data_IF_908009208300
#
_entry.id   IF_908009208300
#
_cell.length_a   1.000
_cell.length_b   1.000
_cell.length_c   1.000
_cell.angle_alpha   90.00
_cell.angle_beta   90.00
_cell.angle_gamma   90.00
#
_symmetry.space_group_name_H-M   'P 1'
#
loop_
_entity.id
_entity.type
_entity.pdbx_description
1 polymer ?
#
# COMPACT_ATOMS: atom_id res chain seq x y z
N UNK A 1 -6.08 10.47 13.63
CA UNK A 1 -4.37 9.79 14.14
C UNK A 1 -3.62 9.85 12.52
N UNK A 2 -2.26 9.68 12.42
CA UNK A 2 -1.72 9.48 11.12
C UNK A 2 -0.65 8.39 11.63
N UNK A 3 -0.60 7.24 10.89
CA UNK A 3 0.26 6.52 10.92
C UNK A 3 1.36 6.30 10.14
N UNK A 4 2.77 6.02 10.53
CA UNK A 4 3.78 6.13 9.54
C UNK A 4 4.80 5.01 9.59
N UNK A 5 4.91 4.80 8.19
CA UNK A 5 6.11 3.31 8.03
C UNK A 5 7.28 4.21 7.84
N UNK A 6 8.32 3.67 8.82
CA UNK A 6 9.89 3.65 8.04
C UNK A 6 10.36 2.46 7.82
N UNK A 7 10.53 3.48 5.96
CA UNK A 7 11.30 2.76 4.66
C UNK A 7 13.05 3.34 4.96
N UNK A 8 13.68 3.13 3.71
CA UNK A 8 15.34 3.29 3.43
C UNK A 8 14.84 4.32 3.53
N UNK A 9 13.64 5.24 2.42
CA UNK A 9 13.40 6.40 1.73
C UNK A 9 13.22 7.32 3.53
N UNK A 10 12.43 6.85 4.51
CA UNK A 10 12.17 7.88 5.55
C UNK A 10 10.43 7.58 5.54
N UNK A 11 10.02 8.32 7.17
CA UNK A 11 8.78 7.99 7.77
C UNK A 11 7.38 8.46 6.61
N UNK A 12 7.29 7.38 5.84
CA UNK A 12 5.85 7.67 4.76
C UNK A 12 4.39 7.65 5.75
N UNK A 13 3.85 8.54 5.35
CA UNK A 13 2.50 8.73 6.14
C UNK A 13 1.25 8.12 5.62
N UNK A 14 0.84 7.16 6.29
CA UNK A 14 -0.59 6.69 5.52
C UNK A 14 -1.89 7.01 5.75
N UNK A 15 -2.16 7.27 4.38
CA UNK A 15 -3.38 8.68 4.46
C UNK A 15 -4.58 7.30 3.55
N UNK A 16 -5.53 6.69 4.26
CA UNK A 16 -6.17 6.39 3.18
C UNK A 16 -6.75 6.49 2.05
N UNK A 17 -7.37 8.07 1.42
CA UNK A 17 -7.24 8.99 0.32
C UNK A 17 -6.20 8.54 -0.78
N UNK A 18 -4.72 8.57 -0.15
CA UNK A 18 -3.74 8.47 -0.95
C UNK A 18 -3.37 7.09 -1.37
N UNK A 19 -3.42 6.68 -0.24
CA UNK A 19 -3.27 4.41 -0.83
C UNK A 19 -4.66 4.18 -1.57
N UNK A 20 -5.70 4.52 -1.69
CA UNK A 20 -6.43 4.56 -2.63
C UNK A 20 -6.25 4.90 -4.06
N UNK A 21 -5.91 6.39 -3.76
CA UNK A 21 -5.44 7.40 -5.20
C UNK A 21 -4.26 6.53 -5.76
N UNK A 22 -3.15 6.56 -5.12
CA UNK A 22 -1.66 5.58 -5.63
C UNK A 22 -2.53 4.44 -5.90
N UNK A 23 -2.75 3.49 -5.06
CA UNK A 23 -2.95 1.88 -5.97
C UNK A 23 -4.06 2.09 -6.99
N UNK A 24 -5.23 3.14 -7.44
CA UNK A 24 -5.93 3.17 -8.38
C UNK A 24 -5.02 3.75 -9.82
N UNK A 25 -4.04 4.49 -9.08
CA UNK A 25 -2.89 4.71 -10.38
C UNK A 25 -2.22 3.93 -10.58
N UNK A 26 -2.03 2.30 -10.20
CA UNK A 26 -1.15 1.05 -10.95
C UNK A 26 -1.61 0.88 -12.06
N UNK A 27 -1.39 -0.07 -12.77
CA UNK A 27 -1.75 -0.77 -13.61
C UNK A 27 -2.48 -2.06 -12.90
N UNK A 28 -3.31 -2.26 -14.51
CA UNK A 28 -4.51 -3.42 -13.63
C UNK A 28 -4.42 -4.96 -13.19
N UNK A 29 -2.97 -5.16 -14.26
CA UNK A 29 -2.61 -6.55 -13.51
C UNK A 29 -1.59 -6.56 -12.13
N UNK A 30 -0.80 -5.44 -12.00
CA UNK A 30 -1.19 -5.40 -10.90
C UNK A 30 -1.38 -5.62 -9.59
N UNK A 31 -2.45 -4.44 -10.15
CA UNK A 31 -3.84 -4.58 -9.17
C UNK A 31 -4.80 -6.00 -9.02
N UNK A 32 -4.88 -6.49 -9.95
CA UNK A 32 -5.45 -7.73 -10.09
C UNK A 32 -4.82 -8.81 -8.90
N UNK A 33 -3.23 -8.82 -8.97
CA UNK A 33 -2.27 -10.00 -8.30
C UNK A 33 -2.58 -9.47 -6.42
N UNK A 34 -2.37 -8.08 -6.66
CA UNK A 34 -2.54 -7.90 -5.37
C UNK A 34 -4.04 -7.96 -4.30
N UNK A 35 -5.37 -8.08 -4.84
CA UNK A 35 -5.92 -8.55 -4.65
C UNK A 35 -6.37 -9.93 -4.51
N UNK A 36 -5.88 -10.70 -5.65
CA UNK A 36 -6.02 -11.88 -5.38
C UNK A 36 -5.29 -12.77 -4.38
N UNK A 37 -3.88 -12.23 -4.10
CA UNK A 37 -3.20 -12.50 -2.78
C UNK A 37 -3.58 -12.45 -1.45
N UNK A 38 -4.04 -10.90 -1.19
CA UNK A 38 -4.91 -10.52 -0.50
C UNK A 38 -5.86 -10.75 0.21
N UNK A 39 -6.71 -11.35 -0.80
CA UNK A 39 -8.54 -12.04 -0.46
C UNK A 39 -7.85 -13.55 -0.59
N UNK A 40 -6.85 -14.30 -0.82
CA UNK A 40 -6.30 -15.38 -0.34
C UNK A 40 -5.94 -15.51 0.88
N UNK A 41 -5.82 -14.10 1.62
CA UNK A 41 -5.13 -14.83 3.10
C UNK A 41 -6.11 -13.85 4.31
N UNK A 42 -6.89 -12.76 3.20
CA UNK A 42 -7.62 -12.42 4.65
C UNK A 42 -9.40 -12.35 4.34
N UNK A 43 -9.63 -13.07 2.77
CA UNK A 43 -10.65 -12.64 2.27
C UNK A 43 -11.06 -11.24 1.89
N UNK A 44 -10.44 -10.51 1.91
CA UNK A 44 -10.51 -9.09 1.32
C UNK A 44 -9.85 -8.51 0.13
N UNK A 45 -9.66 -7.80 -0.38
CA UNK A 45 -9.22 -7.14 -1.31
C UNK A 45 -8.25 -6.16 -0.54
N UNK A 46 -7.56 -5.10 -1.36
CA UNK A 46 -6.78 -3.71 -1.36
C UNK A 46 -7.66 -2.85 -0.80
N UNK A 47 -8.43 -2.76 -1.15
CA UNK A 47 -9.09 -1.06 -1.03
C UNK A 47 -9.84 -1.46 0.27
N UNK A 48 -10.42 -2.61 0.52
CA UNK A 48 -11.31 -3.19 1.36
C UNK A 48 -10.70 -3.01 3.20
N UNK A 49 -9.29 -3.23 2.73
CA UNK A 49 -8.23 -3.45 3.82
C UNK A 49 -7.91 -2.20 4.29
N UNK A 50 -7.62 -1.14 3.22
CA UNK A 50 -7.52 0.24 3.51
C UNK A 50 -8.34 0.84 4.09
N UNK A 51 -9.65 0.37 3.73
CA UNK A 51 -10.95 1.62 4.25
C UNK A 51 -11.23 1.26 5.78
N UNK A 52 -10.56 -0.10 6.22
CA UNK A 52 -10.60 -0.77 7.61
C UNK A 52 -9.37 -0.09 8.57
N UNK A 53 -8.41 -0.07 8.13
CA UNK A 53 -7.01 -0.11 8.99
C UNK A 53 -6.09 0.05 8.10
N UNK A 54 -6.09 1.46 7.42
CA UNK A 54 -4.65 1.99 6.66
C UNK A 54 -3.56 1.72 6.89
N UNK A 55 -3.22 1.78 8.09
CA UNK A 55 -2.19 1.72 8.85
C UNK A 55 -1.56 0.08 9.45
N UNK A 56 -2.29 -0.51 9.00
CA UNK A 56 -1.99 -2.22 8.70
C UNK A 56 -1.42 -2.03 7.79
N UNK A 57 -1.50 -1.77 6.56
CA UNK A 57 -1.12 -1.71 5.06
C UNK A 57 -0.11 -2.70 4.97
N UNK A 58 1.23 -2.22 5.83
CA UNK A 58 2.46 -2.70 5.51
C UNK A 58 2.22 -4.61 5.69
N UNK A 59 1.66 -4.80 7.03
CA UNK A 59 1.56 -5.88 7.68
C UNK A 59 0.61 -6.80 6.67
N UNK A 60 -0.66 -5.77 6.21
CA UNK A 60 -1.25 -6.56 5.34
C UNK A 60 -0.44 -7.61 4.39
N UNK A 61 0.34 -6.53 3.35
CA UNK A 61 1.18 -6.96 2.26
C UNK A 61 2.35 -7.60 2.47
N UNK A 62 3.10 -7.54 3.95
CA UNK A 62 3.85 -8.56 4.13
C UNK A 62 3.70 -9.67 4.40
N UNK A 63 2.29 -9.88 4.88
CA UNK A 63 1.88 -11.25 5.22
C UNK A 63 1.61 -12.14 4.20
N UNK A 64 0.94 -11.46 2.76
CA UNK A 64 0.47 -11.95 1.40
C UNK A 64 0.98 -12.11 0.41
N UNK A 65 1.95 -11.02 0.64
CA UNK A 65 3.43 -10.93 -0.39
C UNK A 65 4.64 -11.29 -0.23
N UNK A 66 5.49 -11.43 0.98
CA UNK A 66 6.87 -11.29 1.78
C UNK A 66 6.77 -9.94 1.56
N UNK A 67 7.60 -9.80 3.21
CA UNK A 67 8.10 -8.63 3.27
C UNK A 67 8.83 -7.88 2.00
N UNK A 68 10.07 -8.46 1.38
CA UNK A 68 10.41 -7.93 0.26
C UNK A 68 9.45 -7.29 -0.47
N UNK A 69 8.22 -7.92 -1.11
CA UNK A 69 7.46 -7.06 -1.77
C UNK A 69 6.35 -6.09 -1.58
N UNK A 70 6.23 -6.21 0.03
CA UNK A 70 5.52 -5.14 0.89
C UNK A 70 6.31 -4.05 0.71
N UNK A 71 8.14 -4.22 0.91
CA UNK A 71 8.84 -2.97 0.87
C UNK A 71 9.09 -2.62 -0.62
N UNK A 72 8.96 -3.01 -1.69
CA UNK A 72 9.03 -2.55 -2.65
C UNK A 72 7.22 -1.69 -2.80
N UNK A 73 6.67 -2.55 -2.69
CA UNK A 73 5.23 -1.48 -2.20
C UNK A 73 5.33 -0.16 -2.29
N UNK A 74 6.15 -0.17 -0.38
CA UNK A 74 5.91 0.91 -0.04
C UNK A 74 7.27 1.74 -0.63
N UNK A 75 8.19 1.34 -1.11
CA UNK A 75 8.94 2.77 -1.88
C UNK A 75 8.74 3.06 -3.25
N UNK A 76 7.41 2.26 -3.80
CA UNK A 76 6.68 2.88 -4.83
C UNK A 76 5.60 3.61 -4.60
N UNK A 77 4.96 3.82 -3.41
CA UNK A 77 4.11 4.55 -2.63
C UNK A 77 4.97 5.64 -1.95
N UNK A 78 5.88 5.98 -1.91
CA UNK A 78 6.71 7.21 -1.12
C UNK A 78 7.03 7.98 -2.33
N UNK A 79 7.52 7.24 -3.74
CA UNK A 79 8.48 7.88 -4.38
C UNK A 79 7.14 8.61 -5.94
N UNK A 80 5.54 8.17 -5.20
CA UNK A 80 4.18 8.49 -5.90
C UNK A 80 3.91 9.58 -4.99
N UNK A 81 4.01 9.40 -3.60
CA UNK A 81 3.87 10.85 -2.67
C UNK A 81 4.84 12.04 -3.08
N UNK A 82 6.05 11.67 -3.40
CA UNK A 82 7.14 12.43 -3.95
C UNK A 82 6.45 13.71 -5.08
N UNK A 83 6.71 12.61 -6.19
CA UNK A 83 6.28 13.25 -7.04
C UNK A 83 4.95 14.34 -7.43
N UNK A 84 3.97 13.96 -6.63
CA UNK A 84 2.48 14.60 -6.38
C UNK A 84 3.02 15.77 -5.35
N UNK A 85 3.87 15.77 -4.55
CA UNK A 85 4.23 16.98 -3.83
C UNK A 85 4.97 18.16 -4.26
N UNK A 86 5.73 17.76 -5.70
CA UNK A 86 6.75 18.61 -6.54
C UNK A 86 5.63 19.19 -7.44
N UNK A 87 4.25 18.31 -7.44
CA UNK A 87 3.24 19.76 -8.33
C UNK A 87 2.57 20.09 -7.89
#
# INVERSE_FOLDING_TARGET
MMAVAKTHIGKVKMSRGKLLEFYSSLESSYRTVLDVRLARTYGKGFEEIVLEAPDNIYEALSRALGRHNADVFMIMYARWLQRKAVS
#
